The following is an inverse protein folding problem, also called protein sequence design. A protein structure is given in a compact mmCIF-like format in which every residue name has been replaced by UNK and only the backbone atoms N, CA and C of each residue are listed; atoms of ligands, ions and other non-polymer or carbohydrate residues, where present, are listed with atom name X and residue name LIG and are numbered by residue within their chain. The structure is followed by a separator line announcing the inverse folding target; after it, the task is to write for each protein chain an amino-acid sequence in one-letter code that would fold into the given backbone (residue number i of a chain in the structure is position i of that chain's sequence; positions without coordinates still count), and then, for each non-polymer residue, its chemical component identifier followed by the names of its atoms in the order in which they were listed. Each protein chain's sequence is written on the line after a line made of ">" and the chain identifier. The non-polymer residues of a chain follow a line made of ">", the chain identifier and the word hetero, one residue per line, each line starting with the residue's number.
data_IF_470852468970
#
_entry.id   IF_470852468970
#
_cell.length_a   1.000
_cell.length_b   1.000
_cell.length_c   1.000
_cell.angle_alpha   90.00
_cell.angle_beta   90.00
_cell.angle_gamma   90.00
#
_symmetry.space_group_name_H-M   'P 1'
#
loop_
_entity.id
_entity.type
_entity.pdbx_description
1 polymer ?
#
# COMPACT_ATOMS: atom_id res chain seq x y z
N UNK A 1 -4.21 22.82 51.78
CA UNK A 1 -2.91 22.12 52.61
C UNK A 1 -2.65 20.93 52.67
N UNK A 2 -1.46 20.42 52.17
CA UNK A 2 -0.48 19.60 52.07
C UNK A 2 -0.47 18.35 51.58
N UNK A 3 0.16 17.34 50.91
CA UNK A 3 1.77 17.74 50.65
C UNK A 3 1.94 16.89 49.78
N UNK A 4 2.79 17.18 48.65
CA UNK A 4 3.93 16.33 48.13
C UNK A 4 4.48 15.24 48.47
N UNK A 5 4.91 14.22 47.22
CA UNK A 5 6.27 13.65 47.85
C UNK A 5 6.84 13.23 46.02
N UNK A 6 7.77 13.76 45.54
CA UNK A 6 8.67 14.09 44.35
C UNK A 6 10.05 12.51 44.06
N UNK A 7 10.56 12.08 42.98
CA UNK A 7 11.73 12.53 42.58
C UNK A 7 12.44 10.96 43.24
N UNK A 8 12.69 10.06 42.93
CA UNK A 8 14.24 9.23 42.43
C UNK A 8 14.58 9.17 41.62
N UNK A 9 16.04 9.61 41.04
CA UNK A 9 16.95 8.96 40.11
C UNK A 9 17.41 7.46 40.26
N UNK A 10 18.17 6.54 39.78
CA UNK A 10 19.61 6.40 39.30
C UNK A 10 20.08 5.54 38.51
N UNK A 11 21.92 5.79 37.98
CA UNK A 11 22.20 5.05 37.30
C UNK A 11 22.53 3.73 37.09
N UNK A 12 23.17 2.73 36.57
CA UNK A 12 23.99 2.17 36.64
C UNK A 12 25.05 1.78 35.22
N UNK A 13 25.70 1.56 35.37
CA UNK A 13 26.97 1.68 33.92
C UNK A 13 27.59 0.13 34.60
N UNK A 14 27.86 -0.70 33.52
CA UNK A 14 29.02 -1.71 34.04
C UNK A 14 29.99 -2.30 32.56
N UNK A 15 31.43 -1.86 32.05
CA UNK A 15 31.61 -2.50 30.89
C UNK A 15 32.65 -3.95 31.93
N UNK A 16 32.72 -4.73 30.93
CA UNK A 16 34.00 -5.78 30.74
C UNK A 16 33.65 -6.61 29.38
N UNK A 17 35.07 -5.89 28.72
CA UNK A 17 35.94 -6.49 28.13
C UNK A 17 36.51 -7.65 27.56
N UNK A 18 37.54 -8.33 26.26
CA UNK A 18 37.81 -8.54 25.67
C UNK A 18 38.54 -10.37 25.68
N UNK A 19 38.71 -10.93 25.08
CA UNK A 19 39.46 -11.58 24.18
C UNK A 19 38.90 -13.36 24.23
N UNK A 20 39.46 -13.81 23.19
CA UNK A 20 41.16 -14.11 22.47
C UNK A 20 41.33 -14.36 21.08
N UNK A 21 41.89 -13.86 20.60
CA UNK A 21 42.67 -14.21 18.96
C UNK A 21 43.10 -15.52 18.96
N UNK A 22 43.00 -15.66 17.18
CA UNK A 22 43.79 -17.44 16.75
C UNK A 22 43.62 -17.31 15.77
N UNK A 23 45.23 -16.45 14.87
CA UNK A 23 45.50 -16.64 14.22
C UNK A 23 46.71 -17.75 14.12
N UNK A 24 46.84 -18.48 12.76
CA UNK A 24 47.86 -19.15 12.40
C UNK A 24 47.88 -19.75 10.75
N UNK A 25 48.13 -18.84 9.73
CA UNK A 25 48.81 -19.33 8.60
C UNK A 25 49.93 -20.06 9.11
N UNK A 26 51.12 -20.33 7.70
CA UNK A 26 50.84 -21.17 6.47
C UNK A 26 52.20 -22.01 6.47
N UNK A 27 51.97 -23.26 5.79
CA UNK A 27 52.98 -23.34 4.16
C UNK A 27 52.61 -24.49 3.15
N UNK A 28 52.61 -24.35 2.10
CA UNK A 28 53.12 -24.91 0.85
C UNK A 28 54.63 -25.28 1.09
N UNK A 29 54.33 -26.28 0.30
CA UNK A 29 55.05 -26.40 -1.64
C UNK A 29 54.65 -27.50 -2.26
N UNK A 30 54.42 -27.02 -3.56
CA UNK A 30 54.73 -27.68 -4.77
C UNK A 30 54.95 -29.33 -5.10
N UNK A 31 54.41 -29.54 -6.36
CA UNK A 31 54.83 -30.01 -8.07
C UNK A 31 54.14 -31.08 -8.04
N UNK A 32 53.66 -31.18 -9.26
CA UNK A 32 53.53 -32.12 -10.30
C UNK A 32 52.68 -33.02 -10.95
N UNK A 33 51.74 -33.42 -11.59
CA UNK A 33 51.24 -34.49 -11.81
C UNK A 33 49.85 -34.16 -13.10
N UNK A 34 50.20 -33.83 -14.16
CA UNK A 34 49.31 -33.92 -15.11
C UNK A 34 48.18 -35.37 -14.93
N UNK A 35 47.07 -35.46 -15.48
CA UNK A 35 46.35 -35.92 -16.18
C UNK A 35 44.59 -35.57 -15.91
N UNK A 36 44.20 -35.91 -17.40
CA UNK A 36 43.36 -34.65 -17.60
C UNK A 36 42.01 -35.98 -17.32
N UNK A 37 40.91 -36.49 -16.51
CA UNK A 37 39.62 -36.53 -16.60
C UNK A 37 38.47 -35.56 -16.36
N UNK A 38 37.74 -36.12 -17.52
CA UNK A 38 36.62 -35.35 -17.88
C UNK A 38 35.58 -35.11 -16.26
N UNK A 39 34.86 -33.59 -15.71
CA UNK A 39 34.06 -33.63 -14.95
C UNK A 39 32.70 -33.51 -15.58
N UNK A 40 31.53 -34.21 -15.11
CA UNK A 40 30.29 -34.18 -15.70
C UNK A 40 30.15 -32.79 -15.15
N UNK A 41 29.56 -31.83 -16.13
CA UNK A 41 29.05 -30.37 -15.84
C UNK A 41 27.50 -31.09 -15.31
N UNK A 42 27.30 -30.91 -13.72
CA UNK A 42 26.38 -31.30 -12.32
C UNK A 42 25.47 -29.58 -13.23
N UNK A 43 24.37 -29.27 -14.29
CA UNK A 43 23.36 -28.83 -13.74
C UNK A 43 22.80 -28.71 -12.77
N UNK A 44 22.83 -27.45 -11.74
CA UNK A 44 21.78 -27.06 -10.66
C UNK A 44 20.65 -27.28 -11.04
N UNK A 45 19.48 -27.90 -10.96
CA UNK A 45 18.01 -28.49 -11.35
C UNK A 45 17.59 -26.99 -10.27
N UNK A 46 17.59 -26.18 -10.87
CA UNK A 46 16.98 -24.91 -10.13
C UNK A 46 15.18 -25.00 -10.76
N UNK A 47 14.64 -25.51 -10.13
CA UNK A 47 12.97 -25.27 -9.88
C UNK A 47 12.85 -24.18 -9.38
N UNK A 48 12.87 -23.12 -9.74
CA UNK A 48 12.21 -21.92 -9.17
C UNK A 48 11.18 -22.05 -8.96
N UNK A 49 11.13 -22.40 -8.02
CA UNK A 49 9.12 -22.06 -7.40
C UNK A 49 9.15 -20.53 -7.77
N UNK A 50 7.96 -20.55 -7.95
CA UNK A 50 7.29 -18.93 -8.21
C UNK A 50 7.71 -18.03 -7.34
N UNK A 51 8.05 -17.15 -6.93
CA UNK A 51 8.03 -16.14 -6.00
C UNK A 51 6.63 -16.45 -5.28
N UNK A 52 6.65 -16.26 -4.02
CA UNK A 52 6.08 -16.31 -3.07
C UNK A 52 5.29 -14.61 -2.67
N UNK A 53 3.97 -14.29 -3.19
CA UNK A 53 3.86 -12.40 -3.25
C UNK A 53 4.87 -12.05 -1.97
N UNK A 54 5.89 -10.72 -2.57
CA UNK A 54 6.48 -10.16 -1.85
C UNK A 54 5.50 -9.11 -0.33
N UNK A 55 5.70 -9.58 0.27
CA UNK A 55 4.77 -9.04 1.57
C UNK A 55 5.56 -7.51 1.39
N UNK A 56 4.26 -6.54 1.31
CA UNK A 56 4.43 -5.05 1.53
C UNK A 56 5.50 -4.47 2.30
N UNK A 57 6.28 -3.47 2.39
CA UNK A 57 7.36 -3.11 3.08
C UNK A 57 6.64 -2.30 3.82
N UNK A 58 6.88 -1.69 4.92
CA UNK A 58 6.27 -0.82 5.77
C UNK A 58 6.45 0.92 5.64
N UNK A 59 7.14 0.71 4.47
CA UNK A 59 7.56 2.22 3.78
C UNK A 59 6.24 2.19 2.65
N UNK A 60 5.95 1.39 1.78
CA UNK A 60 4.65 1.29 0.91
C UNK A 60 3.34 0.89 1.66
N UNK A 61 3.58 0.38 2.88
CA UNK A 61 1.96 0.56 4.03
C UNK A 61 1.94 1.59 4.53
N UNK A 62 3.32 2.76 4.87
CA UNK A 62 3.18 4.31 5.29
C UNK A 62 2.42 5.00 3.97
N UNK A 63 2.87 4.73 2.99
CA UNK A 63 2.66 5.54 1.38
C UNK A 63 1.33 5.16 0.89
N UNK A 64 0.59 3.91 1.39
CA UNK A 64 -0.81 4.11 0.97
C UNK A 64 -1.31 4.92 2.11
N UNK A 65 -1.37 4.65 3.19
CA UNK A 65 -1.95 5.63 4.47
C UNK A 65 -1.95 7.20 4.19
N UNK A 66 -0.73 7.83 3.56
CA UNK A 66 -0.36 8.95 3.23
C UNK A 66 -1.48 9.30 1.82
N UNK A 67 -1.70 8.77 1.15
CA UNK A 67 -2.71 8.82 -0.40
C UNK A 67 -4.38 8.84 0.11
N UNK A 68 -4.59 8.49 1.39
CA UNK A 68 -5.66 9.23 1.90
C UNK A 68 -5.58 10.17 2.89
N UNK A 69 -4.53 10.15 3.84
CA UNK A 69 -4.75 11.53 5.19
C UNK A 69 -3.49 12.58 4.60
N UNK A 70 -4.21 13.62 4.64
CA UNK A 70 -3.50 14.78 4.60
C UNK A 70 -2.21 15.10 5.16
N UNK A 71 -0.87 14.61 4.70
CA UNK A 71 0.16 14.11 5.41
C UNK A 71 0.68 15.89 5.44
N UNK A 72 0.43 16.96 5.58
CA UNK A 72 0.27 18.36 5.59
C UNK A 72 0.38 18.90 7.36
N UNK A 73 -0.82 18.43 7.20
CA UNK A 73 -1.82 18.69 8.34
C UNK A 73 -1.17 17.11 9.75
N UNK A 74 -1.16 16.28 9.10
CA UNK A 74 -1.42 15.04 10.05
C UNK A 74 0.58 14.47 9.84
N UNK A 75 0.49 13.44 11.15
CA UNK A 75 1.81 12.65 10.73
C UNK A 75 1.60 11.06 11.29
N UNK A 76 1.97 10.41 10.08
CA UNK A 76 1.72 8.76 10.59
C UNK A 76 3.27 8.10 11.07
N UNK A 77 2.94 7.90 12.18
CA UNK A 77 4.51 7.49 13.27
C UNK A 77 3.99 5.60 12.71
N UNK A 78 5.31 5.22 13.04
CA UNK A 78 5.42 3.85 13.64
C UNK A 78 4.42 3.45 14.83
N UNK A 79 3.70 2.63 15.18
CA UNK A 79 3.16 2.71 16.58
C UNK A 79 3.87 1.14 16.90
N UNK A 80 5.18 0.78 16.49
CA UNK A 80 6.06 0.03 17.30
C UNK A 80 5.39 -1.26 17.53
N UNK A 81 4.35 -1.82 16.86
CA UNK A 81 3.56 -2.74 17.23
C UNK A 81 3.34 -3.22 16.05
N UNK A 82 3.41 -4.55 16.11
CA UNK A 82 2.95 -5.58 14.60
C UNK A 82 1.92 -6.45 15.28
N UNK A 83 1.06 -6.09 14.40
CA UNK A 83 -0.16 -6.94 14.81
C UNK A 83 -0.56 -8.17 14.21
N UNK A 84 -0.97 -9.24 14.68
CA UNK A 84 -1.34 -10.48 13.88
C UNK A 84 -2.64 -10.86 14.31
N UNK A 85 -3.53 -10.72 13.18
CA UNK A 85 -4.88 -11.13 13.66
C UNK A 85 -5.62 -12.12 12.26
N UNK A 86 -6.10 -13.21 13.06
CA UNK A 86 -6.57 -13.74 12.02
C UNK A 86 -5.28 -15.17 10.76
N UNK A 87 -4.25 -15.54 11.77
CA UNK A 87 -3.09 -15.52 11.17
C UNK A 87 -2.25 -14.25 9.76
N UNK A 88 -2.66 -13.31 9.57
CA UNK A 88 -2.14 -12.04 8.97
C UNK A 88 -1.69 -11.35 9.80
N UNK A 89 -0.35 -10.79 9.21
CA UNK A 89 0.46 -9.42 9.83
C UNK A 89 0.16 -8.54 9.15
N UNK A 90 0.35 -7.52 10.34
CA UNK A 90 0.05 -5.95 10.22
C UNK A 90 0.75 -5.16 10.44
N UNK A 91 1.49 -4.13 9.61
CA UNK A 91 1.66 -3.09 10.17
C UNK A 91 0.71 -2.24 11.02
N UNK A 92 0.97 -1.63 12.52
CA UNK A 92 0.23 -0.52 12.70
C UNK A 92 0.85 0.80 13.04
N UNK A 93 0.10 1.88 12.28
CA UNK A 93 0.74 3.00 12.30
C UNK A 93 -0.17 3.80 13.89
N UNK A 94 0.67 4.70 14.32
CA UNK A 94 -0.31 6.25 14.79
C UNK A 94 -0.80 7.21 13.97
N UNK A 95 -1.50 7.55 13.96
CA UNK A 95 -1.61 9.30 13.24
C UNK A 95 -2.01 10.15 14.16
N UNK A 96 -1.29 11.60 14.32
CA UNK A 96 -1.01 12.31 14.96
C UNK A 96 -1.58 13.85 14.03
N UNK A 97 -1.84 14.54 14.89
CA UNK A 97 -2.01 16.28 14.38
C UNK A 97 -0.86 16.80 14.42
N UNK A 98 0.11 17.35 13.37
CA UNK A 98 1.06 17.73 13.29
C UNK A 98 1.23 19.18 14.00
N UNK A 99 0.23 19.83 14.11
CA UNK A 99 0.00 21.45 14.90
C UNK A 99 0.34 21.21 16.86
N UNK A 100 0.19 20.10 17.60
CA UNK A 100 -0.58 19.60 18.57
C UNK A 100 0.33 18.21 18.73
N UNK A 101 0.73 17.51 18.10
CA UNK A 101 1.18 16.05 18.07
C UNK A 101 0.16 15.34 19.19
N UNK A 102 -0.65 15.78 18.97
CA UNK A 102 -2.23 15.00 19.77
C UNK A 102 -2.26 13.67 18.58
N UNK A 103 -2.56 12.67 19.40
CA UNK A 103 -3.44 11.33 18.77
C UNK A 103 -4.41 10.94 18.43
N UNK A 104 -4.77 11.02 16.74
CA UNK A 104 -5.92 11.22 16.49
C UNK A 104 -6.33 9.78 16.62
N UNK A 105 -5.91 8.55 16.21
CA UNK A 105 -5.63 6.96 16.03
C UNK A 105 -5.11 6.23 15.51
N UNK A 106 -5.54 5.29 15.62
CA UNK A 106 -4.05 4.18 15.25
C UNK A 106 -4.94 3.38 13.98
N UNK A 107 -4.03 2.89 12.75
CA UNK A 107 -4.19 2.40 11.82
C UNK A 107 -3.69 0.74 11.39
N UNK A 108 -4.25 0.14 11.08
CA UNK A 108 -3.04 -1.38 10.34
C UNK A 108 -3.34 -1.42 9.16
N UNK A 109 -2.40 -1.66 8.58
CA UNK A 109 -2.27 -2.48 7.14
C UNK A 109 -1.70 -3.58 6.89
N UNK A 110 -2.30 -4.39 6.30
CA UNK A 110 -2.47 -6.24 6.15
C UNK A 110 -0.80 -5.55 5.19
N UNK A 111 -0.26 -6.37 5.69
CA UNK A 111 1.33 -6.87 4.93
C UNK A 111 1.19 -7.69 3.29
N UNK A 112 0.39 -8.00 3.14
CA UNK A 112 -0.15 -9.17 2.20
C UNK A 112 -1.17 -8.44 0.67
N UNK A 113 -1.89 -7.28 1.34
CA UNK A 113 -3.01 -7.16 0.64
C UNK A 113 -2.84 -5.48 0.53
N UNK A 114 -2.20 -5.10 1.80
CA UNK A 114 -2.13 -3.51 1.77
C UNK A 114 -3.45 -2.86 2.48
N UNK A 115 -4.85 -3.48 2.45
CA UNK A 115 -6.11 -2.83 2.74
C UNK A 115 -5.62 -2.60 4.71
N UNK A 116 -6.33 -1.28 4.87
CA UNK A 116 -6.35 -0.38 5.52
C UNK A 116 -7.79 -0.86 6.75
N UNK A 117 -7.14 -0.65 7.93
CA UNK A 117 -8.01 -1.33 8.88
C UNK A 117 -8.22 0.09 9.89
N UNK A 118 -9.01 0.34 10.91
CA UNK A 118 -9.13 0.90 11.96
C UNK A 118 -8.66 -0.05 13.10
N UNK A 119 -7.59 0.07 13.67
CA UNK A 119 -6.92 -0.39 14.78
C UNK A 119 -7.44 0.14 16.18
N UNK A 120 -7.95 -1.13 16.77
CA UNK A 120 -8.95 -0.87 18.03
C UNK A 120 -7.49 -0.92 19.66
N UNK A 121 -6.68 -1.74 19.56
CA UNK A 121 -5.49 -2.03 20.32
C UNK A 121 -5.95 -3.42 20.19
N UNK A 122 -4.68 -3.93 21.02
CA UNK A 122 -4.52 -5.28 21.67
C UNK A 122 -5.14 -6.30 20.37
N UNK A 123 -4.95 -6.22 19.10
CA UNK A 123 -5.54 -7.13 18.01
C UNK A 123 -6.63 -6.89 17.75
N UNK A 124 -7.12 -5.98 17.89
CA UNK A 124 -8.65 -5.92 17.31
C UNK A 124 -8.56 -4.56 15.89
N UNK A 125 -9.05 -5.08 15.78
CA UNK A 125 -9.54 -4.52 13.66
C UNK A 125 -11.03 -3.53 13.52
N UNK A 126 -11.16 -2.70 13.52
CA UNK A 126 -12.11 -2.23 12.98
C UNK A 126 -12.60 -1.58 11.61
N UNK A 127 -13.02 -1.45 10.69
CA UNK A 127 -13.37 -1.14 9.63
C UNK A 127 -13.23 0.58 9.51
N UNK A 128 -12.06 0.69 8.43
CA UNK A 128 -11.29 1.88 8.03
C UNK A 128 -12.45 2.75 7.97
N UNK A 129 -13.67 2.65 7.63
CA UNK A 129 -14.82 3.90 7.64
C UNK A 129 -14.97 4.33 9.15
N UNK A 130 -14.62 3.44 10.32
CA UNK A 130 -14.80 4.02 11.68
C UNK A 130 -13.50 4.80 12.54
N UNK A 131 -12.54 5.21 10.77
CA UNK A 131 -11.28 5.75 11.50
C UNK A 131 -11.73 7.65 11.23
N UNK A 132 -11.55 8.06 12.23
CA UNK A 132 -11.72 9.97 12.73
C UNK A 132 -11.66 10.71 11.46
N UNK A 133 -10.46 10.08 10.86
CA UNK A 133 -10.46 10.93 9.40
C UNK A 133 -10.29 10.14 8.48
N UNK A 134 -11.26 8.97 8.36
CA UNK A 134 -12.10 8.90 7.20
C UNK A 134 -12.80 9.60 6.27
N UNK A 135 -12.21 9.80 5.03
CA UNK A 135 -12.99 10.86 3.77
C UNK A 135 -13.96 9.74 3.09
N UNK A 136 -14.90 9.77 3.08
CA UNK A 136 -15.92 9.25 2.25
C UNK A 136 -15.97 9.26 0.60
N UNK A 137 -15.20 10.59 0.71
CA UNK A 137 -15.31 11.12 -0.96
C UNK A 137 -14.21 10.53 -1.71
N UNK A 138 -12.84 10.59 -0.85
CA UNK A 138 -11.87 10.13 -0.59
C UNK A 138 -11.75 8.65 -1.15
N UNK A 139 -12.23 7.61 -0.09
CA UNK A 139 -12.46 6.75 -0.44
C UNK A 139 -13.62 5.54 -0.78
N UNK A 140 -14.62 6.77 -1.47
CA UNK A 140 -15.65 5.97 -2.74
C UNK A 140 -15.09 5.14 -3.45
N UNK A 141 -15.87 3.86 -3.36
CA UNK A 141 -15.91 2.98 -4.44
C UNK A 141 -16.72 3.11 -5.88
N UNK A 142 -16.26 3.77 -6.44
CA UNK A 142 -17.51 3.62 -7.62
C UNK A 142 -17.26 2.42 -8.63
N UNK A 143 -18.52 1.62 -9.02
CA UNK A 143 -18.66 0.70 -9.94
C UNK A 143 -18.53 1.34 -11.10
N UNK A 144 -17.55 1.38 -11.88
CA UNK A 144 -17.71 1.86 -13.11
C UNK A 144 -18.07 1.49 -14.44
N UNK A 145 -17.99 -0.26 -14.08
CA UNK A 145 -18.56 -1.31 -14.83
C UNK A 145 -19.76 -0.83 -15.85
N UNK A 146 -19.79 -1.20 -16.84
CA UNK A 146 -21.16 -1.25 -17.59
C UNK A 146 -21.94 -0.05 -18.97
N UNK A 147 -22.81 -0.17 -19.46
CA UNK A 147 -22.80 0.41 -20.24
C UNK A 147 -23.86 0.90 -20.12
N UNK A 148 -23.80 2.80 -20.82
CA UNK A 148 -24.26 3.77 -20.42
C UNK A 148 -24.86 4.53 -21.75
N UNK A 149 -26.02 5.39 -22.09
CA UNK A 149 -26.59 5.95 -23.16
C UNK A 149 -27.25 7.10 -23.03
N UNK A 150 -26.82 8.17 -23.77
CA UNK A 150 -27.89 9.40 -23.90
C UNK A 150 -28.78 9.14 -24.43
N UNK A 151 -29.40 8.08 -25.35
CA UNK A 151 -30.27 8.08 -25.98
C UNK A 151 -30.29 7.85 -27.86
N UNK A 152 -28.60 8.42 -27.91
CA UNK A 152 -28.28 8.63 -29.21
C UNK A 152 -26.77 7.96 -29.33
N UNK A 153 -26.10 7.81 -28.32
CA UNK A 153 -24.83 7.56 -28.53
C UNK A 153 -24.94 6.80 -26.94
N UNK A 154 -23.76 5.22 -27.14
CA UNK A 154 -23.63 4.79 -26.04
C UNK A 154 -21.96 4.67 -25.85
N UNK A 155 -21.98 4.17 -24.63
CA UNK A 155 -20.94 4.24 -23.94
C UNK A 155 -20.59 2.79 -23.27
N UNK A 156 -19.59 1.52 -23.64
CA UNK A 156 -19.46 0.72 -22.95
C UNK A 156 -18.29 1.35 -22.03
N UNK A 157 -18.25 0.87 -20.71
CA UNK A 157 -16.62 0.57 -19.61
C UNK A 157 -16.83 -0.34 -19.24
N UNK A 158 -15.19 -1.17 -19.83
CA UNK A 158 -14.83 -2.44 -19.57
C UNK A 158 -13.69 -2.35 -18.56
N UNK A 159 -13.81 -2.88 -17.07
CA UNK A 159 -12.69 -2.74 -16.02
C UNK A 159 -11.56 -3.53 -16.57
N UNK A 160 -10.49 -2.48 -16.54
CA UNK A 160 -8.75 -3.59 -16.75
C UNK A 160 -8.35 -3.58 -16.08
N UNK A 161 -7.94 -3.10 -14.42
CA UNK A 161 -7.51 -3.20 -13.40
C UNK A 161 -8.38 -1.90 -12.27
N UNK A 162 -8.18 -2.33 -11.24
CA UNK A 162 -8.95 -1.55 -9.80
C UNK A 162 -8.92 0.07 -10.07
N UNK A 163 -7.63 0.57 -11.20
CA UNK A 163 -7.47 1.58 -11.18
C UNK A 163 -7.71 2.27 -12.82
N UNK A 164 -8.25 1.46 -13.64
CA UNK A 164 -8.41 1.72 -14.67
C UNK A 164 -9.39 0.53 -15.61
N UNK A 165 -10.24 1.82 -16.71
CA UNK A 165 -11.07 0.62 -17.40
C UNK A 165 -10.68 0.81 -18.87
N UNK A 166 -11.46 0.29 -19.56
CA UNK A 166 -11.25 0.21 -21.33
C UNK A 166 -12.59 1.22 -21.33
N UNK A 167 -12.92 1.87 -22.56
CA UNK A 167 -14.18 2.37 -22.95
C UNK A 167 -14.54 2.69 -24.64
N UNK A 168 -15.38 2.16 -24.78
CA UNK A 168 -15.77 2.29 -26.37
C UNK A 168 -16.96 3.36 -26.27
N UNK A 169 -16.89 4.09 -27.07
CA UNK A 169 -17.88 5.58 -27.37
C UNK A 169 -18.20 5.98 -28.88
N UNK A 170 -19.13 5.18 -30.04
CA UNK A 170 -18.93 4.72 -31.30
C UNK A 170 -17.91 4.86 -31.91
N UNK A 171 -17.14 5.30 -32.70
CA UNK A 171 -15.50 5.04 -33.12
C UNK A 171 -14.13 5.31 -32.20
N UNK A 172 -14.48 5.97 -30.97
CA UNK A 172 -13.91 6.33 -30.35
C UNK A 172 -13.34 5.26 -29.47
N UNK A 173 -12.35 4.71 -28.89
CA UNK A 173 -11.74 3.52 -27.83
C UNK A 173 -10.43 4.28 -27.09
N UNK A 174 -10.62 3.86 -25.63
CA UNK A 174 -9.46 4.67 -24.93
C UNK A 174 -9.60 3.87 -23.62
N UNK A 175 -8.39 4.39 -22.92
CA UNK A 175 -8.34 4.15 -21.70
C UNK A 175 -8.34 4.80 -20.46
N UNK A 176 -9.04 5.18 -19.64
CA UNK A 176 -9.22 6.19 -18.20
C UNK A 176 -8.64 5.30 -17.35
N UNK A 177 -8.01 6.40 -16.89
CA UNK A 177 -7.34 6.16 -15.38
C UNK A 177 -8.42 7.15 -14.45
N UNK A 178 -8.13 5.90 -13.51
CA UNK A 178 -9.45 6.20 -12.04
C UNK A 178 -8.47 6.87 -11.27
N UNK A 179 -9.47 7.89 -10.64
CA UNK A 179 -8.41 8.85 -9.62
C UNK A 179 -9.98 9.59 -8.50
N UNK A 180 -9.76 8.58 -7.53
CA UNK A 180 -11.01 8.90 -6.90
C UNK A 180 -12.02 8.87 -7.82
N UNK A 181 -13.50 10.11 -7.49
CA UNK A 181 -14.71 10.04 -8.18
C UNK A 181 -14.68 10.34 -9.58
N UNK A 182 -13.29 10.36 -10.42
CA UNK A 182 -13.59 10.94 -12.03
C UNK A 182 -12.65 9.66 -12.35
N UNK A 183 -12.28 9.07 -13.27
CA UNK A 183 -11.33 9.06 -14.56
C UNK A 183 -11.04 9.85 -15.57
N UNK A 184 -10.16 9.79 -15.86
CA UNK A 184 -9.23 10.45 -17.13
C UNK A 184 -8.79 9.91 -18.03
N UNK A 185 -8.65 10.23 -19.33
CA UNK A 185 -8.38 9.88 -20.42
C UNK A 185 -7.18 10.61 -21.70
N UNK A 186 -6.25 11.44 -21.01
CA UNK A 186 -5.44 12.04 -21.10
C UNK A 186 -5.16 12.36 -23.13
N UNK A 187 -5.22 11.34 -23.71
CA UNK A 187 -4.89 11.07 -24.97
C UNK A 187 -5.95 11.50 -25.86
N UNK A 188 -7.22 10.87 -25.20
CA UNK A 188 -8.25 11.31 -25.85
C UNK A 188 -9.12 12.59 -25.37
N UNK A 189 -8.39 13.25 -24.23
CA UNK A 189 -8.85 14.61 -23.61
C UNK A 189 -10.53 14.43 -22.93
N UNK A 190 -10.54 13.14 -22.58
CA UNK A 190 -12.09 12.76 -22.13
C UNK A 190 -11.96 12.63 -20.31
N UNK A 191 -12.54 13.26 -19.79
CA UNK A 191 -13.03 13.46 -18.02
C UNK A 191 -14.30 12.53 -17.73
N UNK A 192 -14.20 11.82 -17.29
CA UNK A 192 -15.27 10.53 -16.62
C UNK A 192 -15.70 11.04 -15.13
N UNK A 193 -17.48 11.24 -14.90
CA UNK A 193 -17.64 11.38 -13.48
C UNK A 193 -18.82 11.16 -13.02
N UNK A 194 -19.37 10.99 -12.34
CA UNK A 194 -20.91 11.21 -11.41
C UNK A 194 -21.59 12.01 -11.17
N UNK A 195 -23.09 12.34 -12.05
CA UNK A 195 -23.95 13.12 -10.98
C UNK A 195 -24.78 12.81 -10.07
N UNK A 196 -25.25 13.40 -9.57
CA UNK A 196 -26.03 12.89 -8.09
C UNK A 196 -26.93 12.38 -8.64
N UNK A 197 -27.60 11.98 -9.86
CA UNK A 197 -28.24 11.21 -10.29
C UNK A 197 -27.83 9.50 -10.13
N UNK A 198 -25.93 9.65 -10.18
CA UNK A 198 -25.64 8.07 -10.92
C UNK A 198 -25.53 7.98 -12.39
N UNK A 199 -25.66 9.16 -12.74
CA UNK A 199 -25.56 8.94 -14.52
C UNK A 199 -24.05 9.75 -14.86
N UNK A 200 -23.47 8.50 -15.66
CA UNK A 200 -22.21 8.99 -16.07
C UNK A 200 -21.84 10.11 -16.90
N UNK A 201 -21.21 11.22 -16.62
CA UNK A 201 -20.56 12.39 -17.28
C UNK A 201 -19.12 12.67 -17.60
N UNK A 202 -19.55 12.86 -19.24
CA UNK A 202 -18.46 13.06 -19.96
C UNK A 202 -18.09 14.63 -20.25
N UNK A 203 -17.04 14.82 -19.95
CA UNK A 203 -16.61 16.58 -20.25
C UNK A 203 -15.24 16.25 -20.94
N UNK A 204 -14.81 17.14 -21.72
CA UNK A 204 -13.72 17.72 -22.67
C UNK A 204 -14.01 17.42 -24.42
N UNK A 205 -13.09 16.47 -24.60
CA UNK A 205 -13.24 15.96 -26.39
C UNK A 205 -14.37 15.87 -26.55
N UNK A 206 -15.39 15.28 -25.64
CA UNK A 206 -16.75 14.61 -25.53
C UNK A 206 -17.15 15.09 -24.42
N UNK A 207 -18.91 15.37 -24.64
CA UNK A 207 -19.52 15.69 -23.81
C UNK A 207 -21.14 15.35 -23.36
N UNK A 208 -21.19 14.87 -22.74
CA UNK A 208 -22.83 13.98 -22.42
C UNK A 208 -23.17 13.74 -21.03
N UNK A 209 -24.28 13.54 -20.88
CA UNK A 209 -24.53 12.70 -19.84
C UNK A 209 -25.14 11.23 -20.11
N UNK A 210 -25.25 10.17 -19.93
CA UNK A 210 -25.14 9.12 -19.91
C UNK A 210 -25.65 8.25 -19.02
N UNK A 211 -27.02 7.85 -18.82
CA UNK A 211 -27.77 6.80 -18.28
C UNK A 211 -27.37 5.43 -17.83
N UNK A 212 -27.48 4.51 -17.23
CA UNK A 212 -27.09 3.11 -17.21
C UNK A 212 -28.08 2.84 -18.40
N UNK A 213 -27.93 2.05 -19.40
CA UNK A 213 -28.59 0.96 -20.21
C UNK A 213 -29.52 -0.04 -19.42
N UNK A 214 -30.60 -0.05 -19.44
CA UNK A 214 -31.97 -1.15 -19.46
C UNK A 214 -31.72 -2.21 -19.92
#
# INVERSE_FOLDING_TARGET
>A
MRKYIPMMALLTACLFLFTACGEKKPKAPVSSGEDSVSVPVQQPDTSEEPPESAALSMSDARRLLGEDIDTEDYMILDGGTKAKVNDRDYYVFIVADRADNKVVGQLAVDQETGEKFNYEGEGKLGAYSEFSLYDPEVNAEFDWEGVYTDGERTVELLPMDDNSFEYMLGDVTGVAKINVAKAEDAENGITFSWDEGGNLVLVGAVVGTFAPAE
#
